data_IF_437229116979
#
_entry.id   IF_437229116979
#
_cell.length_a   1.000
_cell.length_b   1.000
_cell.length_c   1.000
_cell.angle_alpha   90.00
_cell.angle_beta   90.00
_cell.angle_gamma   90.00
#
_symmetry.space_group_name_H-M   'P 1'
#
loop_
_entity.id
_entity.type
_entity.pdbx_description
1 polymer ?
#
# COMPACT_ATOMS: atom_id res chain seq x y z
N UNK A 1 30.76 8.07 -9.79
CA UNK A 1 29.77 7.39 -9.10
C UNK A 1 28.58 7.15 -9.17
N UNK A 2 27.44 6.68 -9.23
CA UNK A 2 26.03 6.61 -9.27
C UNK A 2 25.33 6.68 -8.31
N UNK A 3 24.50 8.11 -7.88
CA UNK A 3 24.44 8.61 -6.93
C UNK A 3 22.66 8.83 -6.67
N UNK A 4 22.43 7.41 -7.77
CA UNK A 4 20.56 7.80 -8.15
C UNK A 4 19.35 6.95 -6.34
N UNK A 5 18.98 7.16 -6.33
CA UNK A 5 18.15 7.02 -4.57
C UNK A 5 17.19 6.63 -5.52
N UNK A 6 16.68 5.30 -4.09
CA UNK A 6 15.14 4.62 -4.27
C UNK A 6 14.49 4.94 -3.43
N UNK A 7 13.14 5.23 -3.66
CA UNK A 7 12.43 5.76 -2.80
C UNK A 7 11.06 4.83 -2.74
N UNK A 8 11.09 4.16 -1.43
CA UNK A 8 10.32 3.17 -1.58
C UNK A 8 9.01 4.00 -0.37
N UNK A 9 7.24 3.76 -0.92
CA UNK A 9 6.55 4.39 -0.04
C UNK A 9 5.50 3.48 0.51
N UNK A 10 5.25 3.51 1.69
CA UNK A 10 4.27 2.10 2.55
C UNK A 10 3.36 2.93 2.80
N UNK A 11 2.28 2.98 1.85
CA UNK A 11 1.01 3.85 1.48
C UNK A 11 -0.09 3.39 2.50
N UNK A 12 -0.25 2.21 3.55
CA UNK A 12 -1.37 2.11 4.61
C UNK A 12 -0.62 1.64 5.29
N UNK A 13 0.51 0.29 5.48
CA UNK A 13 0.75 -0.69 6.78
C UNK A 13 -0.79 -1.36 7.14
N UNK A 14 -0.32 -2.33 7.97
CA UNK A 14 -1.53 -2.56 8.98
C UNK A 14 -1.34 -3.00 10.69
N UNK A 15 -0.98 -1.68 11.25
CA UNK A 15 -0.98 -1.36 12.21
C UNK A 15 -2.36 -0.54 12.67
N UNK A 16 -2.57 -0.73 13.85
CA UNK A 16 -3.70 -0.17 14.49
C UNK A 16 -3.32 1.39 14.24
N UNK A 17 -3.96 1.71 13.09
CA UNK A 17 -3.76 3.65 12.49
C UNK A 17 -4.17 4.14 11.65
N UNK A 18 -5.49 2.97 11.48
CA UNK A 18 -6.85 3.51 10.65
C UNK A 18 -7.59 5.12 11.46
N UNK A 19 -7.85 4.69 12.99
CA UNK A 19 -8.27 5.94 13.67
C UNK A 19 -7.38 7.28 14.11
N UNK A 20 -5.83 6.75 13.38
CA UNK A 20 -4.99 7.61 13.76
C UNK A 20 -4.86 8.96 12.63
N UNK A 21 -4.98 8.77 11.72
CA UNK A 21 -5.20 9.38 10.34
C UNK A 21 -6.17 9.73 9.77
N UNK A 22 -7.03 11.17 9.34
CA UNK A 22 -7.98 10.97 8.84
C UNK A 22 -8.18 10.67 7.21
N UNK A 23 -6.57 10.59 6.71
CA UNK A 23 -6.57 10.32 5.45
C UNK A 23 -5.93 9.18 5.46
N UNK A 24 -5.70 8.24 6.04
CA UNK A 24 -5.09 7.06 6.14
C UNK A 24 -5.83 5.86 4.43
N UNK A 25 -5.07 5.43 3.52
CA UNK A 25 -6.34 5.09 3.04
C UNK A 25 -7.03 3.64 2.93
N UNK A 26 -7.97 3.07 3.11
CA UNK A 26 -8.71 1.78 3.33
C UNK A 26 -8.79 1.39 2.42
N UNK A 27 -9.97 1.81 1.64
CA UNK A 27 -10.22 0.92 0.10
C UNK A 27 -9.34 0.70 -0.65
N UNK A 28 -9.67 0.01 -1.89
CA UNK A 28 -8.85 -0.70 -2.97
C UNK A 28 -8.28 1.11 -3.74
N UNK A 29 -9.71 1.57 -4.01
CA UNK A 29 -9.24 2.68 -4.81
C UNK A 29 -8.38 3.83 -4.09
N UNK A 30 -8.20 4.16 -3.31
CA UNK A 30 -7.94 4.97 -1.98
C UNK A 30 -6.09 4.69 -1.95
N UNK A 31 -6.02 3.59 -1.96
CA UNK A 31 -4.64 2.91 -1.69
C UNK A 31 -4.09 2.82 -3.45
N UNK A 32 -4.67 2.57 -4.18
CA UNK A 32 -4.04 2.71 -5.56
C UNK A 32 -3.74 4.21 -6.06
N UNK A 33 -4.82 5.24 -5.36
CA UNK A 33 -4.62 6.66 -5.48
C UNK A 33 -3.37 6.83 -4.65
N UNK A 34 -3.13 6.70 -4.05
CA UNK A 34 -2.19 6.95 -2.76
C UNK A 34 -0.99 6.37 -3.21
N UNK A 35 -0.57 5.21 -3.92
CA UNK A 35 0.08 4.36 -4.54
C UNK A 35 0.68 5.53 -6.12
N UNK A 36 -0.18 5.89 -6.63
CA UNK A 36 0.00 6.54 -8.04
C UNK A 36 0.50 7.94 -7.04
N UNK A 37 -0.16 8.60 -7.00
CA UNK A 37 0.05 10.16 -6.06
C UNK A 37 1.75 9.93 -5.30
N UNK A 38 2.24 8.85 -4.14
CA UNK A 38 3.50 8.41 -4.17
C UNK A 38 4.11 8.33 -5.20
N UNK A 39 4.49 7.49 -6.21
CA UNK A 39 5.05 7.81 -7.47
C UNK A 39 5.29 8.59 -8.15
N UNK A 40 4.33 9.84 -8.10
CA UNK A 40 4.18 11.27 -9.00
C UNK A 40 4.85 11.80 -8.47
N UNK A 41 5.15 11.92 -7.24
CA UNK A 41 6.04 12.02 -6.09
C UNK A 41 7.34 11.81 -6.16
N UNK A 42 7.85 11.19 -6.89
CA UNK A 42 8.98 10.32 -7.17
C UNK A 42 9.58 9.34 -5.92
N UNK A 43 8.36 8.35 -5.51
CA UNK A 43 8.87 6.92 -4.93
C UNK A 43 8.94 6.20 -6.56
N UNK A 44 9.62 5.25 -5.82
CA UNK A 44 10.39 4.48 -7.56
C UNK A 44 9.01 2.88 -6.64
N UNK A 45 8.83 2.93 -5.83
CA UNK A 45 8.29 1.61 -4.96
C UNK A 45 7.50 1.96 -3.99
N UNK A 46 6.27 1.28 -4.64
CA UNK A 46 4.92 1.85 -3.40
C UNK A 46 4.74 0.12 -2.88
N UNK A 47 5.12 0.17 -1.07
CA UNK A 47 4.66 -0.77 -0.57
C UNK A 47 3.18 -0.73 0.08
N UNK A 48 2.14 -2.06 -0.46
CA UNK A 48 1.15 -1.82 -0.29
C UNK A 48 0.01 -3.29 0.65
N UNK A 49 -0.49 -2.72 1.57
CA UNK A 49 -1.46 -3.59 2.27
C UNK A 49 -2.91 -3.10 1.95
N UNK A 50 -3.35 -4.15 1.90
CA UNK A 50 -4.91 -4.10 2.09
C UNK A 50 -5.84 -3.77 3.40
N UNK A 51 -7.50 -2.99 2.95
CA UNK A 51 -7.90 -3.14 4.41
C UNK A 51 -9.06 -3.46 4.34
N UNK A 52 -9.51 -4.17 5.61
CA UNK A 52 -11.26 -4.13 5.21
C UNK A 52 -12.10 -2.88 5.67
N UNK A 53 -12.92 -2.78 4.93
CA UNK A 53 -13.77 -1.60 5.12
C UNK A 53 -13.97 -0.64 6.33
N UNK A 54 -13.56 -1.34 7.68
CA UNK A 54 -13.91 -0.82 8.92
C UNK A 54 -12.24 -0.43 9.40
N UNK A 55 -11.01 -0.24 8.36
CA UNK A 55 -9.81 0.05 8.69
C UNK A 55 -9.11 -1.15 9.14
N UNK A 56 -9.76 -2.39 9.47
CA UNK A 56 -8.68 -3.56 9.75
C UNK A 56 -7.99 -4.08 8.42
N UNK A 57 -6.81 -4.54 9.34
CA UNK A 57 -6.02 -5.30 8.31
C UNK A 57 -6.54 -6.60 7.47
N UNK A 58 -6.72 -7.02 5.98
CA UNK A 58 -7.10 -7.74 5.81
C UNK A 58 -5.79 -8.22 4.54
N UNK A 59 -6.22 -9.32 4.16
CA UNK A 59 -5.64 -10.65 3.48
C UNK A 59 -6.40 -10.74 1.68
N UNK A 60 -7.21 -10.13 1.54
CA UNK A 60 -8.28 -10.93 0.57
C UNK A 60 -7.38 -10.24 -0.86
N UNK A 61 -7.47 -11.56 -1.43
CA UNK A 61 -6.80 -11.36 -3.02
C UNK A 61 -7.35 -10.57 -3.54
N UNK A 62 -8.97 -10.55 -3.44
CA UNK A 62 -9.49 -9.29 -4.37
C UNK A 62 -9.52 -8.12 -3.94
N UNK A 63 -9.44 -7.70 -3.01
CA UNK A 63 -8.09 -6.15 -3.32
C UNK A 63 -7.28 -6.21 -3.64
N UNK A 64 -6.22 -6.92 -2.98
CA UNK A 64 -4.59 -6.91 -4.02
C UNK A 64 -5.08 -6.36 -5.38
N UNK A 65 -5.59 -7.47 -5.95
CA UNK A 65 -6.29 -7.47 -7.31
C UNK A 65 -6.56 -6.36 -8.09
N UNK A 66 -7.62 -5.20 -7.07
CA UNK A 66 -8.21 -4.39 -7.41
C UNK A 66 -6.83 -3.23 -7.54
N UNK A 67 -6.36 -3.00 -6.08
CA UNK A 67 -5.29 -2.20 -6.28
C UNK A 67 -4.46 -2.48 -7.48
N UNK A 68 -4.16 -3.49 -7.82
CA UNK A 68 -3.13 -3.93 -8.74
C UNK A 68 -3.55 -3.65 -10.16
N UNK A 69 -4.77 -3.90 -10.64
CA UNK A 69 -5.15 -3.44 -11.90
C UNK A 69 -5.93 -2.13 -12.02
N UNK A 70 -5.87 -1.35 -10.85
CA UNK A 70 -6.24 0.05 -10.63
C UNK A 70 -4.68 0.83 -10.97
N UNK A 71 -4.00 0.66 -10.63
CA UNK A 71 -2.31 1.37 -10.11
C UNK A 71 -1.92 0.92 -11.98
N UNK A 72 -1.95 -0.45 -12.30
CA UNK A 72 -1.57 -0.50 -13.53
C UNK A 72 -2.07 -0.20 -14.79
N UNK A 73 -3.44 0.26 -14.75
CA UNK A 73 -4.31 1.08 -15.76
C UNK A 73 -3.93 2.30 -15.75
N UNK A 74 -3.47 2.85 -14.69
CA UNK A 74 -3.37 4.64 -15.26
C UNK A 74 -1.96 5.12 -15.46
N UNK A 75 -1.17 4.19 -16.60
CA UNK A 75 0.17 4.47 -17.13
C UNK A 75 1.32 4.86 -16.27
N UNK A 76 1.29 4.72 -14.80
CA UNK A 76 1.60 5.29 -13.75
C UNK A 76 3.45 4.22 -13.51
N UNK A 77 4.25 4.75 -14.07
CA UNK A 77 5.56 3.42 -13.52
C UNK A 77 6.03 3.29 -12.10
N UNK A 78 5.47 2.41 -11.41
CA UNK A 78 5.97 2.44 -10.04
C UNK A 78 5.95 0.77 -9.42
N UNK A 79 6.90 0.01 -8.69
CA UNK A 79 7.39 -0.74 -8.73
C UNK A 79 5.71 -1.48 -7.59
N UNK A 80 5.17 -2.35 -7.26
CA UNK A 80 4.13 -2.76 -6.77
C UNK A 80 4.90 -4.18 -5.95
N UNK A 81 5.01 -3.29 -4.88
CA UNK A 81 5.48 -4.31 -3.52
C UNK A 81 4.19 -4.64 -2.44
N UNK A 82 3.94 -5.89 -2.85
CA UNK A 82 2.63 -6.29 -1.76
C UNK A 82 3.10 -7.37 -0.56
N UNK A 83 2.95 -6.74 0.41
CA UNK A 83 3.05 -7.43 1.92
C UNK A 83 2.92 -9.18 1.69
N UNK A 84 3.61 -9.83 2.33
CA UNK A 84 2.91 -10.80 2.91
C UNK A 84 3.00 -10.90 4.05
N UNK A 85 2.88 -9.75 4.83
CA UNK A 85 3.12 -9.84 6.30
C UNK A 85 1.68 -9.29 7.04
N UNK A 86 1.63 -9.22 8.05
CA UNK A 86 0.29 -8.82 8.62
C UNK A 86 0.82 -7.73 9.93
N UNK A 87 1.78 -7.73 10.27
CA UNK A 87 2.70 -6.94 11.09
C UNK A 87 2.94 -8.38 12.17
N UNK A 88 4.14 -7.89 13.33
CA UNK A 88 5.04 -8.58 13.91
C UNK A 88 3.89 -9.18 14.82
N UNK A 89 2.79 -10.11 14.80
CA UNK A 89 2.43 -11.00 15.32
C UNK A 89 2.82 -11.96 16.17
N UNK A 90 3.23 -12.10 17.58
CA UNK A 90 4.08 -12.34 18.46
C UNK A 90 2.86 -13.95 18.84
N UNK A 91 2.57 -14.39 18.12
CA UNK A 91 1.93 -16.01 18.77
C UNK A 91 3.18 -16.88 19.24
N UNK A 92 3.00 -16.64 20.51
CA UNK A 92 3.38 -18.05 21.52
C UNK A 92 2.51 -19.06 21.38
N UNK A 93 2.52 -20.08 20.74
CA UNK A 93 1.60 -21.75 20.71
C UNK A 93 0.94 -21.95 21.72
#
# INVERSE_FOLDING_TARGET
>A
MNNNVIISCPVTGSGDTAKKHPNLPITPKQIAEAAIEAAKAGAAIAHIHVREPNGAPSRKLDYYKEVADRVRSSDTDVVINFTTGMGGDFEVG
#
